data_IF_981464566657
#
_entry.id   IF_981464566657
#
_cell.length_a   1.000
_cell.length_b   1.000
_cell.length_c   1.000
_cell.angle_alpha   90.00
_cell.angle_beta   90.00
_cell.angle_gamma   90.00
#
_symmetry.space_group_name_H-M   'P 1'
#
loop_
_entity.id
_entity.type
_entity.pdbx_description
1 polymer ?
#
# COMPACT_ATOMS: atom_id res chain seq x y z
N UNK A 1 -12.86 15.73 60.02
CA UNK A 1 -12.59 16.52 58.55
C UNK A 1 -11.13 16.33 58.59
N UNK A 2 -10.05 15.96 59.28
CA UNK A 2 -9.01 15.80 59.44
C UNK A 2 -8.49 14.31 58.20
N UNK A 3 -9.47 13.43 58.35
CA UNK A 3 -9.73 12.10 57.70
C UNK A 3 -10.06 12.57 55.57
N UNK A 4 -11.16 13.72 55.94
CA UNK A 4 -11.57 13.93 54.53
C UNK A 4 -10.58 14.46 53.64
N UNK A 5 -10.06 15.72 54.43
CA UNK A 5 -8.87 16.52 53.62
C UNK A 5 -7.74 15.70 53.11
N UNK A 6 -7.37 14.51 54.16
CA UNK A 6 -6.26 13.28 53.46
C UNK A 6 -6.69 12.64 52.70
N UNK A 7 -7.77 12.61 52.43
CA UNK A 7 -8.49 11.56 50.94
C UNK A 7 -8.99 12.34 50.16
N UNK A 8 -9.00 14.00 50.13
CA UNK A 8 -8.85 14.66 48.83
C UNK A 8 -7.92 14.58 48.46
N UNK A 9 -6.58 14.74 49.35
CA UNK A 9 -5.07 14.96 48.59
C UNK A 9 -5.17 14.37 48.06
N UNK A 10 -5.30 12.88 48.81
CA UNK A 10 -4.83 11.50 47.86
C UNK A 10 -5.32 11.44 46.68
N UNK A 11 -6.55 11.46 46.70
CA UNK A 11 -7.15 11.65 44.97
C UNK A 11 -6.49 12.59 44.17
N UNK A 12 -6.09 13.64 44.74
CA UNK A 12 -5.65 14.64 43.85
C UNK A 12 -4.34 14.19 43.51
N UNK A 13 -3.69 14.10 44.06
CA UNK A 13 -2.17 13.11 43.99
C UNK A 13 -2.11 12.50 42.86
N UNK A 14 -3.25 11.08 42.82
CA UNK A 14 -3.48 10.01 42.19
C UNK A 14 -3.74 10.82 40.63
N UNK A 15 -5.20 11.41 40.83
CA UNK A 15 -4.82 11.83 39.58
C UNK A 15 -4.24 13.08 38.98
N UNK A 16 -3.44 13.81 39.59
CA UNK A 16 -2.54 14.20 39.06
C UNK A 16 -0.97 13.19 38.40
N UNK A 17 -0.97 12.07 39.40
CA UNK A 17 -0.26 11.06 38.58
C UNK A 17 -0.48 10.31 37.05
N UNK A 18 -1.92 9.73 37.46
CA UNK A 18 -2.59 9.55 35.95
C UNK A 18 -2.90 10.49 34.87
N UNK A 19 -2.51 11.87 34.82
CA UNK A 19 -2.85 12.38 33.60
C UNK A 19 -1.29 13.11 33.57
N UNK A 20 -0.22 12.92 34.26
CA UNK A 20 1.18 12.45 33.47
C UNK A 20 1.55 11.49 33.02
N UNK A 21 0.98 10.49 33.74
CA UNK A 21 1.46 9.05 32.97
C UNK A 21 0.86 9.12 31.28
N UNK A 22 -0.22 9.80 31.20
CA UNK A 22 -1.25 9.95 30.03
C UNK A 22 -0.53 10.65 28.89
N UNK A 23 -0.29 11.77 29.55
CA UNK A 23 0.81 12.85 28.48
C UNK A 23 1.73 12.62 28.46
N UNK A 24 2.54 11.79 28.91
CA UNK A 24 3.79 10.86 28.50
C UNK A 24 3.51 9.84 27.69
N UNK A 25 2.69 9.10 27.60
CA UNK A 25 1.96 8.16 26.93
C UNK A 25 1.79 8.87 25.35
N UNK A 26 1.05 9.93 25.27
CA UNK A 26 0.68 10.47 24.31
C UNK A 26 2.24 11.50 23.38
N UNK A 27 3.07 11.29 24.57
CA UNK A 27 4.14 12.14 24.25
C UNK A 27 4.96 10.87 23.08
N UNK A 28 4.95 9.78 23.93
CA UNK A 28 5.71 8.21 23.28
C UNK A 28 4.76 7.92 22.00
N UNK A 29 3.75 8.21 21.76
CA UNK A 29 3.20 7.49 20.28
C UNK A 29 3.26 8.62 19.28
N UNK A 30 3.46 10.14 19.69
CA UNK A 30 3.81 10.99 18.57
C UNK A 30 5.09 11.29 18.24
N UNK A 31 5.86 10.78 19.10
CA UNK A 31 7.66 10.74 18.52
C UNK A 31 7.68 9.29 17.84
N UNK A 32 6.93 8.41 18.38
CA UNK A 32 7.14 6.83 17.41
C UNK A 32 5.97 7.15 16.01
N UNK A 33 5.23 7.70 15.74
CA UNK A 33 4.32 7.98 14.90
C UNK A 33 5.06 8.83 14.01
N UNK A 34 6.33 10.08 14.56
CA UNK A 34 6.70 10.65 13.26
C UNK A 34 8.04 9.81 13.14
N UNK A 35 9.01 9.24 13.66
CA UNK A 35 9.72 8.56 13.28
C UNK A 35 9.67 7.27 12.46
N UNK A 36 8.26 6.98 12.32
CA UNK A 36 7.80 5.55 11.57
C UNK A 36 7.14 6.56 10.18
N UNK A 37 7.38 7.54 10.33
CA UNK A 37 6.65 7.88 8.72
C UNK A 37 8.16 8.41 8.20
N UNK A 38 9.29 9.13 9.33
CA UNK A 38 10.55 10.19 8.86
C UNK A 38 11.44 9.04 8.13
N UNK A 39 11.53 7.34 8.82
CA UNK A 39 11.96 6.42 8.36
C UNK A 39 11.16 6.20 6.61
N UNK A 40 9.96 6.00 6.75
CA UNK A 40 9.78 5.76 5.38
C UNK A 40 9.95 6.87 4.42
N UNK A 41 10.17 8.54 4.64
CA UNK A 41 9.94 8.96 4.24
C UNK A 41 12.00 9.08 3.00
N UNK A 42 12.67 8.25 4.06
CA UNK A 42 13.98 8.01 4.21
C UNK A 42 13.97 7.23 3.40
N UNK A 43 13.56 6.08 3.60
CA UNK A 43 13.14 4.91 2.44
C UNK A 43 13.29 5.56 0.95
N UNK A 44 11.91 5.49 0.76
CA UNK A 44 11.67 6.43 -0.55
C UNK A 44 12.58 7.54 -1.12
N UNK A 45 12.95 8.20 -0.52
CA UNK A 45 13.97 9.30 -1.25
C UNK A 45 15.67 8.31 -1.57
N UNK A 46 15.84 7.40 -0.57
CA UNK A 46 17.04 6.43 -0.95
C UNK A 46 16.82 5.04 -2.21
N UNK A 47 16.13 4.88 -1.94
CA UNK A 47 15.37 3.99 -3.66
C UNK A 47 15.19 4.96 -4.17
N UNK A 48 14.89 6.19 -4.71
CA UNK A 48 14.90 7.09 -5.93
C UNK A 48 16.53 7.50 -6.10
N UNK A 49 17.36 7.77 -4.85
CA UNK A 49 18.17 8.74 -5.45
C UNK A 49 19.24 7.15 -5.67
N UNK A 50 19.43 6.03 -5.05
CA UNK A 50 20.24 4.88 -5.77
C UNK A 50 19.53 4.82 -7.16
N UNK A 51 18.36 4.92 -7.77
CA UNK A 51 18.41 4.89 -9.11
C UNK A 51 18.35 5.88 -9.94
N UNK A 52 18.87 7.29 -9.78
CA UNK A 52 19.05 8.38 -10.19
C UNK A 52 20.53 8.24 -9.88
N UNK A 53 21.37 8.01 -9.23
CA UNK A 53 23.10 7.89 -9.35
C UNK A 53 23.25 6.33 -9.80
N UNK A 54 23.10 5.57 -10.40
CA UNK A 54 23.31 4.32 -10.76
C UNK A 54 23.06 4.91 -12.41
N UNK A 55 21.52 5.58 -12.86
CA UNK A 55 21.67 6.37 -14.10
C UNK A 55 22.48 7.21 -14.48
N UNK A 56 22.99 8.08 -13.98
CA UNK A 56 24.19 9.11 -14.15
C UNK A 56 25.66 8.01 -14.27
N UNK A 57 25.64 7.40 -14.24
CA UNK A 57 27.38 6.02 -14.24
C UNK A 57 27.28 6.02 -15.43
N UNK A 58 26.06 5.90 -16.23
CA UNK A 58 26.00 5.26 -17.96
C UNK A 58 25.49 4.00 -18.28
N UNK A 59 24.37 3.48 -16.69
CA UNK A 59 23.95 2.27 -16.65
C UNK A 59 22.36 2.12 -17.39
N UNK A 60 22.44 3.56 -17.98
CA UNK A 60 21.24 3.55 -18.82
C UNK A 60 21.56 3.90 -20.20
N UNK A 61 22.28 2.69 -21.13
CA UNK A 61 22.63 2.46 -22.56
C UNK A 61 20.76 1.85 -22.72
N UNK A 62 20.08 2.55 -23.63
CA UNK A 62 18.99 2.42 -24.11
C UNK A 62 19.02 0.74 -24.26
N UNK A 63 18.64 -0.27 -23.65
CA UNK A 63 18.77 -1.70 -23.77
C UNK A 63 17.46 -1.49 -24.68
N UNK A 64 17.54 -2.00 -26.01
CA UNK A 64 16.70 -2.12 -27.25
C UNK A 64 16.28 -3.99 -26.75
N UNK A 65 15.47 -4.21 -26.57
CA UNK A 65 15.37 -5.62 -26.40
C UNK A 65 15.80 -6.47 -27.19
N UNK A 66 16.36 -7.36 -26.17
CA UNK A 66 16.96 -9.04 -27.26
C UNK A 66 16.33 -9.62 -28.05
N UNK A 67 14.87 -9.53 -27.91
CA UNK A 67 13.87 -10.15 -28.57
C UNK A 67 13.12 -8.79 -29.71
N UNK A 68 13.15 -8.28 -30.84
CA UNK A 68 12.75 -7.46 -31.26
C UNK A 68 11.00 -7.47 -31.57
N UNK A 69 10.51 -8.64 -31.02
CA UNK A 69 8.80 -8.90 -31.05
C UNK A 69 8.48 -8.40 -29.25
N UNK A 70 9.42 -8.13 -28.53
CA UNK A 70 9.18 -7.31 -27.12
C UNK A 70 9.27 -5.56 -27.14
N UNK A 71 8.39 -5.08 -26.78
CA UNK A 71 8.34 -3.87 -26.42
C UNK A 71 9.96 -3.51 -25.56
N UNK A 72 10.58 -2.58 -25.78
CA UNK A 72 11.26 -2.21 -24.98
C UNK A 72 11.10 -1.75 -23.54
N UNK A 73 12.33 -2.53 -22.35
CA UNK A 73 11.70 -1.71 -21.08
C UNK A 73 11.19 -0.60 -20.75
N UNK A 74 10.20 -0.48 -19.52
CA UNK A 74 10.26 1.21 -19.37
C UNK A 74 11.20 1.04 -17.99
N UNK A 75 11.73 2.42 -17.46
CA UNK A 75 11.75 2.13 -16.32
C UNK A 75 11.10 1.87 -14.74
N UNK A 76 11.47 1.47 -14.24
CA UNK A 76 11.32 1.13 -13.08
C UNK A 76 11.95 2.20 -11.84
N UNK A 77 11.63 3.44 -11.58
CA UNK A 77 11.78 4.36 -10.90
C UNK A 77 12.33 4.45 -8.87
N UNK A 78 12.40 3.43 -8.93
CA UNK A 78 12.88 2.75 -7.78
C UNK A 78 13.66 1.54 -7.56
N UNK A 79 14.86 1.46 -6.65
CA UNK A 79 16.07 0.57 -6.65
C UNK A 79 15.25 -0.70 -5.79
N UNK A 80 14.61 -1.72 -6.41
CA UNK A 80 14.03 -3.04 -5.78
C UNK A 80 15.51 -3.58 -5.24
N UNK A 81 16.86 -3.67 -5.65
CA UNK A 81 18.06 -4.26 -4.68
C UNK A 81 18.21 -3.68 -3.56
N UNK A 82 18.07 -2.30 -3.23
CA UNK A 82 18.05 -1.46 -2.11
C UNK A 82 16.91 -2.18 -1.33
N UNK A 83 15.96 -1.89 -2.04
CA UNK A 83 14.89 -2.19 -0.78
C UNK A 83 14.19 -3.61 -0.30
N UNK A 84 15.10 -4.17 -1.13
CA UNK A 84 14.73 -6.15 -0.68
C UNK A 84 16.20 -6.44 0.40
N UNK A 85 17.21 -5.44 -0.05
CA UNK A 85 18.25 -5.18 0.87
C UNK A 85 17.64 -4.75 2.16
N UNK A 86 16.67 -4.16 2.75
CA UNK A 86 16.16 -3.56 3.88
C UNK A 86 14.94 -4.38 4.21
N UNK A 87 14.18 -4.66 3.65
CA UNK A 87 13.10 -5.91 3.97
C UNK A 87 13.13 -6.99 2.77
N UNK A 88 13.09 -8.41 2.86
CA UNK A 88 13.19 -9.19 1.46
C UNK A 88 11.38 -9.05 1.27
N UNK A 89 10.48 -8.60 2.01
CA UNK A 89 9.30 -8.94 1.96
C UNK A 89 8.83 -7.57 1.03
N UNK A 90 9.43 -6.82 0.83
CA UNK A 90 9.15 -5.52 -0.26
C UNK A 90 8.47 -6.28 -1.53
N UNK A 91 7.73 -6.50 -2.25
CA UNK A 91 7.42 -7.18 -3.54
C UNK A 91 6.95 -6.11 -4.46
N UNK A 92 6.67 -4.74 -4.20
CA UNK A 92 6.37 -3.83 -4.49
C UNK A 92 6.43 -2.06 -4.56
N UNK A 93 6.04 -1.10 -5.45
CA UNK A 93 5.98 0.47 -5.00
C UNK A 93 5.01 0.72 -5.55
N UNK A 94 3.52 1.32 -4.50
CA UNK A 94 2.87 1.70 -4.88
C UNK A 94 2.54 3.51 -5.37
N UNK A 95 2.16 3.82 -6.03
CA UNK A 95 1.88 5.33 -6.29
C UNK A 95 0.31 5.52 -6.46
N UNK A 96 -0.40 6.29 -5.81
CA UNK A 96 -1.71 7.05 -6.07
C UNK A 96 -1.64 8.18 -6.68
N UNK A 97 -2.29 8.59 -7.93
CA UNK A 97 -2.62 10.16 -8.41
C UNK A 97 -3.18 11.27 -7.82
N UNK A 98 -2.75 12.16 -7.45
CA UNK A 98 -3.10 13.15 -6.92
C UNK A 98 -3.53 13.27 -5.35
N UNK A 99 -2.56 11.89 -4.78
CA UNK A 99 -2.63 11.80 -3.44
C UNK A 99 -0.67 11.92 -2.73
N UNK A 100 -0.44 11.45 -1.42
CA UNK A 100 0.99 11.38 -0.93
C UNK A 100 1.06 10.15 -0.91
N UNK A 101 0.21 8.99 -1.38
CA UNK A 101 0.77 7.59 -1.26
C UNK A 101 1.21 7.60 -2.23
N UNK A 102 3.03 6.83 -1.53
CA UNK A 102 3.91 6.62 -2.48
C UNK A 102 5.06 5.70 -1.23
N UNK A 103 4.79 4.49 -1.02
CA UNK A 103 5.09 3.66 -0.54
C UNK A 103 5.25 1.98 -1.07
N UNK A 104 6.62 1.36 -0.26
CA UNK A 104 6.71 0.08 -0.92
C UNK A 104 5.37 -0.66 -0.34
N UNK A 105 5.12 -1.84 -1.05
CA UNK A 105 4.32 -2.95 -0.99
C UNK A 105 4.70 -3.88 0.11
N UNK A 106 4.56 -4.60 0.83
CA UNK A 106 5.01 -5.77 2.00
C UNK A 106 4.54 -6.88 1.43
N UNK A 107 4.54 -8.08 1.48
CA UNK A 107 4.12 -9.41 1.40
C UNK A 107 4.07 -10.19 3.09
N UNK A 108 2.88 -10.34 3.18
CA UNK A 108 2.90 -10.86 4.71
C UNK A 108 2.35 -12.45 4.89
N UNK A 109 3.05 -13.41 4.02
CA UNK A 109 2.80 -14.94 3.90
C UNK A 109 2.33 -15.64 5.15
N UNK A 110 2.39 -14.41 6.37
CA UNK A 110 1.81 -15.30 7.75
C UNK A 110 1.05 -15.32 8.52
N UNK A 111 0.29 -15.15 7.01
CA UNK A 111 -1.58 -14.78 7.90
C UNK A 111 -2.09 -14.24 9.36
N UNK A 112 -1.01 -13.74 9.61
CA UNK A 112 -0.95 -12.92 10.95
C UNK A 112 -1.46 -11.75 10.90
N UNK A 113 -1.58 -11.19 9.92
CA UNK A 113 -1.44 -9.56 9.68
C UNK A 113 -0.23 -9.13 10.39
N UNK A 114 1.12 -9.43 10.05
CA UNK A 114 2.63 -8.99 10.93
C UNK A 114 2.55 -7.33 10.63
N UNK A 115 2.25 -7.47 9.16
CA UNK A 115 2.38 -5.66 8.93
C UNK A 115 1.13 -4.84 8.85
N UNK A 116 0.20 -5.22 9.78
CA UNK A 116 -0.72 -4.38 10.13
C UNK A 116 -0.19 -3.31 11.44
N UNK A 117 0.88 -4.03 12.47
CA UNK A 117 1.14 -3.42 13.33
C UNK A 117 2.30 -3.00 13.30
N UNK A 118 3.62 -3.45 11.92
CA UNK A 118 5.13 -3.54 12.32
C UNK A 118 5.42 -2.42 11.10
N UNK A 119 6.31 -1.95 10.75
CA UNK A 119 6.72 -1.03 9.94
C UNK A 119 7.99 -2.34 8.86
N UNK A 120 8.33 -1.81 8.00
CA UNK A 120 9.60 -2.28 6.85
C UNK A 120 10.12 -2.83 7.85
N UNK A 121 10.69 -2.00 8.74
CA UNK A 121 12.12 -2.36 9.36
C UNK A 121 11.50 -3.86 10.65
N UNK A 122 10.51 -4.14 10.43
CA UNK A 122 9.94 -5.01 11.13
C UNK A 122 10.02 -4.55 13.10
N UNK A 123 9.53 -3.18 13.19
CA UNK A 123 9.27 -2.56 14.73
C UNK A 123 8.11 -2.60 14.69
N UNK A 124 7.44 -2.16 15.86
CA UNK A 124 6.18 -2.55 16.08
C UNK A 124 5.43 -1.11 16.69
N UNK A 125 4.89 -0.21 15.70
CA UNK A 125 5.07 1.31 16.16
C UNK A 125 3.19 1.73 15.77
N UNK A 126 2.89 0.83 15.47
CA UNK A 126 1.30 0.70 15.10
C UNK A 126 0.88 1.74 14.45
N UNK A 127 2.04 2.06 13.30
CA UNK A 127 2.16 2.77 12.10
C UNK A 127 1.93 1.86 11.19
N UNK A 128 2.85 0.57 10.96
CA UNK A 128 2.37 -0.73 10.24
C UNK A 128 2.98 -0.39 9.01
N UNK A 129 2.42 -1.16 7.74
CA UNK A 129 3.00 -1.03 6.90
C UNK A 129 1.59 -0.55 5.70
N UNK A 130 2.12 -0.98 4.26
CA UNK A 130 1.13 -1.11 3.35
C UNK A 130 1.44 -2.25 2.90
N UNK A 131 0.95 -3.82 2.85
CA UNK A 131 0.42 -4.86 3.04
C UNK A 131 -0.10 -5.30 2.26
N UNK A 132 0.10 -6.61 1.34
CA UNK A 132 -0.68 -7.86 0.78
C UNK A 132 -0.40 -9.31 1.71
N UNK A 133 -1.62 -9.65 1.97
CA UNK A 133 -1.86 -10.80 2.93
C UNK A 133 -1.62 -12.11 1.85
N UNK A 134 -0.85 -13.51 2.71
CA UNK A 134 -0.69 -14.75 1.63
C UNK A 134 -2.00 -15.04 1.45
N UNK A 135 -3.15 -14.69 1.32
CA UNK A 135 -4.23 -15.12 1.07
C UNK A 135 -4.53 -14.54 -1.11
N UNK A 136 -3.31 -13.88 -0.95
CA UNK A 136 -3.15 -13.39 -2.58
C UNK A 136 -1.49 -14.52 -2.66
N UNK A 137 -1.15 -14.48 -4.32
CA UNK A 137 0.11 -14.60 -4.37
C UNK A 137 0.68 -13.84 -4.40
N UNK A 138 0.87 -12.47 -4.35
CA UNK A 138 1.66 -11.54 -4.00
C UNK A 138 2.28 -11.15 -5.28
N UNK A 139 2.61 -11.81 -6.18
CA UNK A 139 2.86 -10.97 -7.99
C UNK A 139 2.04 -10.57 -8.64
N UNK A 140 0.98 -10.12 -8.21
CA UNK A 140 -0.17 -8.99 -8.83
C UNK A 140 -0.78 -9.82 -9.65
N UNK A 141 -1.34 -11.16 -10.30
CA UNK A 141 -1.30 -11.93 -11.38
C UNK A 141 -3.00 -12.86 -10.54
N UNK A 142 -3.33 -12.53 -9.55
CA UNK A 142 -4.65 -12.87 -8.84
C UNK A 142 -5.80 -11.71 -9.56
N UNK A 143 -6.70 -12.52 -9.82
CA UNK A 143 -8.18 -11.54 -10.55
C UNK A 143 -8.25 -9.96 -9.26
N UNK A 144 -7.96 -10.49 -8.14
CA UNK A 144 -8.04 -9.41 -7.02
C UNK A 144 -6.88 -9.36 -6.24
N UNK A 145 -6.18 -8.48 -6.29
CA UNK A 145 -5.43 -8.64 -5.44
C UNK A 145 -5.67 -7.27 -4.27
N UNK A 146 -5.50 -8.03 -3.19
CA UNK A 146 -6.43 -6.88 -2.08
C UNK A 146 -4.75 -6.27 -0.86
N UNK A 147 -4.60 -4.84 -1.29
CA UNK A 147 -3.73 -4.02 -0.54
C UNK A 147 -4.07 -3.77 0.65
N UNK A 148 -3.11 -3.64 1.63
CA UNK A 148 -3.84 -2.97 2.86
C UNK A 148 -2.74 -2.06 3.86
N UNK A 149 -3.63 -1.11 4.71
CA UNK A 149 -2.72 -0.28 4.65
C UNK A 149 -3.75 1.03 5.74
N UNK A 150 -3.08 1.17 6.61
CA UNK A 150 -3.48 2.53 8.07
C UNK A 150 -4.74 3.53 7.32
N UNK A 151 -5.77 3.77 8.26
CA UNK A 151 -6.01 5.36 7.92
C UNK A 151 -5.27 6.23 9.31
N UNK A 152 -4.12 6.91 9.45
CA UNK A 152 -3.91 7.68 9.80
C UNK A 152 -4.22 8.98 10.06
N UNK A 153 -4.13 9.55 11.24
CA UNK A 153 -4.28 11.19 11.36
C UNK A 153 -3.94 12.07 10.94
N UNK A 154 -2.40 11.60 11.01
CA UNK A 154 -1.18 12.50 9.78
C UNK A 154 -1.73 12.58 8.26
N UNK A 155 -2.34 12.05 8.23
CA UNK A 155 -3.36 12.01 6.52
C UNK A 155 -1.87 11.34 5.71
N UNK A 156 -0.98 10.50 6.36
CA UNK A 156 0.28 8.98 6.28
C UNK A 156 -0.88 8.31 5.67
N UNK A 157 0.28 6.83 5.19
CA UNK A 157 -0.68 5.65 4.75
C UNK A 157 -1.66 5.92 3.72
N UNK A 158 -2.35 5.16 3.90
CA UNK A 158 -4.04 4.74 3.10
C UNK A 158 -5.09 6.33 3.77
N UNK A 159 -4.64 6.86 4.37
CA UNK A 159 -5.73 7.95 4.99
C UNK A 159 -6.03 8.80 3.74
N UNK A 160 -5.15 9.28 2.98
CA UNK A 160 -5.59 9.79 1.66
C UNK A 160 -6.89 9.25 0.71
N UNK A 161 -6.66 7.62 0.76
CA UNK A 161 -7.88 7.10 -0.18
C UNK A 161 -9.25 7.66 0.55
N UNK A 162 -9.65 8.35 1.29
CA UNK A 162 -10.98 9.36 1.15
C UNK A 162 -10.77 10.28 1.01
N UNK A 163 -9.92 11.15 -0.08
CA UNK A 163 -10.24 11.56 -0.83
C UNK A 163 -11.11 11.63 -1.88
N UNK A 164 -11.21 9.61 -2.54
CA UNK A 164 -12.03 10.01 -3.47
C UNK A 164 -13.33 9.50 -3.07
N UNK A 165 -13.89 9.62 -1.87
CA UNK A 165 -15.27 10.38 -1.45
C UNK A 165 -15.94 11.47 -1.95
N UNK A 166 -15.19 11.94 -2.76
CA UNK A 166 -15.13 13.36 -3.30
C UNK A 166 -15.37 12.75 -4.61
N UNK A 167 -16.92 13.38 -5.56
CA UNK A 167 -16.57 12.74 -6.61
C UNK A 167 -15.93 13.79 -7.43
N UNK A 168 -15.65 15.23 -7.91
CA UNK A 168 -14.39 15.86 -8.36
C UNK A 168 -13.34 15.45 -7.90
N UNK A 169 -12.85 15.20 -7.21
CA UNK A 169 -11.57 14.08 -6.54
C UNK A 169 -11.27 12.60 -7.95
N UNK A 170 -12.67 12.11 -7.38
CA UNK A 170 -12.68 10.84 -8.16
C UNK A 170 -12.91 10.85 -9.54
N UNK A 171 -13.23 12.11 -9.99
CA UNK A 171 -13.48 12.27 -11.53
C UNK A 171 -12.17 12.63 -12.43
N UNK A 172 -10.97 12.83 -11.44
CA UNK A 172 -9.73 13.53 -12.16
C UNK A 172 -8.68 13.23 -11.46
N UNK A 173 -8.53 12.04 -10.59
CA UNK A 173 -7.42 11.28 -10.46
C UNK A 173 -7.88 10.00 -10.25
N UNK A 174 -7.27 8.97 -11.63
CA UNK A 174 -7.33 7.99 -11.44
C UNK A 174 -6.82 6.59 -11.46
N UNK A 175 -5.41 7.42 -12.07
CA UNK A 175 -4.16 6.45 -11.80
C UNK A 175 -3.68 6.02 -10.45
N UNK A 176 -3.69 4.74 -10.75
CA UNK A 176 -2.72 3.74 -9.71
C UNK A 176 -1.58 2.85 -9.84
N UNK A 177 -0.67 3.31 -9.92
CA UNK A 177 0.80 2.56 -10.38
C UNK A 177 1.54 1.32 -9.67
N UNK A 178 1.88 0.51 -9.62
CA UNK A 178 2.32 -0.35 -8.70
C UNK A 178 3.78 -0.93 -9.54
N UNK A 179 4.82 -0.19 -9.44
CA UNK A 179 6.19 -1.19 -9.82
C UNK A 179 6.21 -2.56 -9.09
N UNK A 180 6.60 -3.85 -9.79
CA UNK A 180 7.66 -4.90 -9.56
C UNK A 180 8.94 -4.53 -9.57
N UNK A 181 10.03 -5.56 -9.09
CA UNK A 181 11.02 -5.54 -9.46
C UNK A 181 10.87 -5.73 -11.40
N UNK A 182 10.50 -6.06 -12.22
CA UNK A 182 10.30 -6.45 -13.36
C UNK A 182 9.28 -6.04 -13.99
N UNK A 183 7.93 -5.31 -13.75
CA UNK A 183 7.01 -4.55 -14.39
C UNK A 183 6.71 -3.32 -13.70
N UNK A 184 6.02 -2.39 -14.50
CA UNK A 184 4.72 -1.37 -14.05
C UNK A 184 3.71 -2.15 -14.18
N UNK A 185 2.58 -1.80 -13.50
CA UNK A 185 1.24 -2.34 -13.78
C UNK A 185 0.85 -0.87 -13.51
N UNK A 186 -0.50 -0.41 -14.43
CA UNK A 186 -0.80 0.63 -14.25
C UNK A 186 -2.28 0.93 -13.84
N UNK A 187 -2.90 0.80 -13.02
CA UNK A 187 -4.30 0.60 -13.01
C UNK A 187 -5.15 1.90 -12.93
N UNK A 188 -6.48 1.95 -13.64
CA UNK A 188 -7.60 2.92 -13.18
C UNK A 188 -8.76 2.73 -12.72
N UNK A 189 -8.69 3.64 -11.64
CA UNK A 189 -9.67 3.45 -10.89
C UNK A 189 -11.07 3.75 -11.26
N UNK A 190 -11.94 2.59 -11.11
CA UNK A 190 -13.68 2.63 -11.73
C UNK A 190 -14.15 2.49 -10.44
N UNK A 191 -14.22 2.28 -9.51
CA UNK A 191 -14.77 2.01 -7.91
C UNK A 191 -14.26 2.88 -6.64
N UNK A 192 -15.27 3.19 -5.92
CA UNK A 192 -14.31 3.68 -4.45
C UNK A 192 -15.81 3.85 -3.62
N UNK A 193 -15.78 2.85 -2.60
CA UNK A 193 -16.89 2.50 -1.27
C UNK A 193 -16.69 2.13 -0.28
N UNK A 194 -17.49 2.75 0.25
CA UNK A 194 -17.91 1.56 1.68
C UNK A 194 -18.00 0.25 1.59
N UNK A 195 -17.40 -0.51 2.41
CA UNK A 195 -18.27 -2.03 2.46
C UNK A 195 -17.98 -2.31 3.89
N UNK A 196 -18.40 -3.71 4.25
CA UNK A 196 -18.04 -4.85 5.50
C UNK A 196 -16.37 -5.07 5.70
N UNK A 197 -16.42 -4.82 6.97
CA UNK A 197 -15.02 -5.50 6.75
C UNK A 197 -14.52 -7.04 6.94
N UNK A 198 -15.81 -7.38 6.05
CA UNK A 198 -15.02 -9.01 5.86
C UNK A 198 -13.43 -9.49 4.95
N UNK A 199 -12.95 -10.10 4.46
CA UNK A 199 -11.81 -10.45 3.92
C UNK A 199 -12.12 -10.49 2.84
N UNK A 200 -11.66 -9.73 1.47
CA UNK A 200 -12.64 -9.84 0.19
C UNK A 200 -11.79 -11.28 -0.70
N UNK A 201 -11.08 -12.49 0.04
CA UNK A 201 -10.57 -12.96 -1.13
C UNK A 201 -11.13 -14.10 -0.07
N UNK A 202 -10.97 -14.14 1.08
CA UNK A 202 -11.39 -15.39 1.67
C UNK A 202 -12.94 -15.53 1.68
N UNK A 203 -13.54 -14.40 1.40
CA UNK A 203 -15.39 -14.54 1.59
C UNK A 203 -15.91 -14.34 0.35
N UNK A 204 -14.88 -14.56 -0.81
CA UNK A 204 -15.57 -14.89 -2.21
C UNK A 204 -15.03 -15.78 -3.11
N UNK A 205 -15.74 -16.39 -3.61
CA UNK A 205 -14.73 -17.52 -4.67
C UNK A 205 -14.59 -17.05 -5.74
N UNK A 206 -13.52 -16.87 -6.09
CA UNK A 206 -12.66 -16.30 -7.95
C UNK A 206 -12.05 -17.83 -8.57
N UNK A 207 -13.24 -18.78 -8.39
CA UNK A 207 -11.99 -20.17 -9.17
C UNK A 207 -12.89 -19.95 -10.84
N UNK A 208 -14.09 -19.54 -10.78
CA UNK A 208 -14.71 -19.29 -12.15
C UNK A 208 -15.28 -17.80 -12.64
N UNK A 209 -15.16 -17.90 -14.33
CA UNK A 209 -15.34 -16.59 -14.85
C UNK A 209 -17.00 -16.04 -13.93
N UNK A 210 -17.57 -17.03 -14.11
CA UNK A 210 -19.44 -17.15 -13.51
C UNK A 210 -19.04 -16.42 -12.11
N UNK A 211 -18.43 -16.57 -11.09
CA UNK A 211 -18.23 -16.28 -9.47
C UNK A 211 -17.56 -14.80 -9.28
N UNK A 212 -16.70 -14.93 -10.64
CA UNK A 212 -15.72 -13.21 -10.89
C UNK A 212 -16.74 -12.41 -11.23
N UNK A 213 -17.70 -12.50 -12.15
CA UNK A 213 -18.43 -11.60 -12.88
C UNK A 213 -19.85 -11.25 -12.11
N UNK A 214 -20.16 -12.00 -11.08
CA UNK A 214 -20.78 -12.43 -9.97
C UNK A 214 -20.57 -11.55 -8.83
N UNK A 215 -19.26 -11.02 -8.29
CA UNK A 215 -18.34 -10.49 -7.57
C UNK A 215 -18.63 -8.98 -8.25
N UNK A 216 -17.85 -8.53 -9.61
CA UNK A 216 -18.07 -7.65 -9.78
C UNK A 216 -19.71 -6.90 -10.08
N UNK A 217 -20.55 -7.42 -10.24
CA UNK A 217 -21.51 -7.12 -9.69
C UNK A 217 -21.94 -6.63 -8.88
N UNK A 218 -21.67 -7.35 -7.36
CA UNK A 218 -22.00 -6.89 -6.12
C UNK A 218 -21.32 -5.61 -5.90
N UNK A 219 -20.35 -5.23 -6.49
CA UNK A 219 -19.16 -3.90 -6.49
C UNK A 219 -20.29 -3.12 -6.72
N UNK A 220 -20.95 -2.81 -7.63
CA UNK A 220 -21.86 -1.84 -8.36
C UNK A 220 -23.28 -1.58 -7.18
N UNK A 221 -23.67 -2.88 -6.42
CA UNK A 221 -24.41 -2.77 -5.03
C UNK A 221 -24.41 -2.01 -4.14
N UNK A 222 -23.33 -1.68 -3.62
CA UNK A 222 -22.76 -0.62 -2.51
C UNK A 222 -22.81 0.87 -3.07
N UNK A 223 -23.99 1.18 -2.21
CA UNK A 223 -24.62 2.90 -2.34
C UNK A 223 -23.94 3.77 -1.57
N UNK A 224 -23.40 3.23 -0.58
CA UNK A 224 -23.10 3.99 1.07
C UNK A 224 -21.34 4.61 0.65
N UNK A 225 -21.44 5.74 0.25
CA UNK A 225 -20.01 7.04 -0.16
C UNK A 225 -19.59 6.39 -1.51
N UNK A 226 -20.17 6.02 -2.19
CA UNK A 226 -19.82 5.32 -3.68
C UNK A 226 -19.70 6.57 -4.42
N UNK A 227 -18.75 5.99 -5.25
CA UNK A 227 -18.51 6.41 -6.54
C UNK A 227 -18.02 5.68 -7.65
N UNK A 228 -18.46 5.34 -8.90
CA UNK A 228 -18.30 4.66 -9.77
C UNK A 228 -17.76 5.39 -10.75
N UNK A 229 -16.78 4.89 -12.02
CA UNK A 229 -16.61 5.46 -12.99
C UNK A 229 -17.33 4.42 -14.28
N UNK A 230 -18.17 5.07 -15.01
CA UNK A 230 -19.25 4.31 -16.04
C UNK A 230 -18.40 4.00 -17.33
N UNK A 231 -17.56 4.84 -17.48
CA UNK A 231 -16.35 4.26 -18.72
C UNK A 231 -15.62 2.83 -18.90
N UNK A 232 -15.54 2.83 -17.75
CA UNK A 232 -14.86 1.17 -17.46
C UNK A 232 -15.66 0.24 -17.18
N UNK A 233 -16.10 -0.81 -18.24
CA UNK A 233 -16.84 -1.94 -18.23
C UNK A 233 -15.43 -2.87 -17.49
N UNK A 234 -15.34 -3.47 -16.18
CA UNK A 234 -14.90 -4.39 -15.66
C UNK A 234 -15.51 -5.76 -15.86
N UNK A 235 -14.72 -7.08 -16.69
CA UNK A 235 -15.31 -8.30 -16.64
C UNK A 235 -14.04 -9.24 -15.95
N UNK A 236 -14.66 -10.47 -15.91
CA UNK A 236 -14.10 -11.43 -15.32
C UNK A 236 -12.69 -11.54 -15.87
N UNK A 237 -12.66 -11.28 -17.42
CA UNK A 237 -10.78 -11.42 -17.73
C UNK A 237 -10.63 -10.44 -17.08
N UNK A 238 -10.28 -9.21 -16.53
CA UNK A 238 -9.79 -8.43 -16.04
C UNK A 238 -8.85 -8.61 -14.50
N UNK A 239 -7.99 -7.87 -14.61
CA UNK A 239 -7.36 -7.92 -13.01
C UNK A 239 -7.35 -6.41 -12.30
N UNK A 240 -8.29 -6.95 -11.18
CA UNK A 240 -8.35 -5.64 -10.27
C UNK A 240 -7.48 -5.85 -9.20
N UNK A 241 -6.87 -4.15 -8.88
CA UNK A 241 -6.40 -3.94 -7.20
C UNK A 241 -7.04 -2.99 -6.68
N UNK A 242 -8.11 -3.66 -5.46
CA UNK A 242 -8.23 -3.37 -3.99
C UNK A 242 -7.57 -2.74 -3.12
N UNK A 243 -7.34 -1.38 -3.09
CA UNK A 243 -6.53 -0.77 -2.05
C UNK A 243 -7.82 -0.32 -0.88
N UNK A 244 -7.53 -0.81 0.51
CA UNK A 244 -8.26 -1.15 1.50
C UNK A 244 -7.86 -0.23 2.50
N UNK A 245 -8.50 0.40 3.34
CA UNK A 245 -8.61 0.93 4.75
C UNK A 245 -9.55 1.56 5.74
N UNK A 246 -9.07 1.53 6.98
CA UNK A 246 -10.12 2.15 7.89
C UNK A 246 -11.21 3.36 7.42
N UNK A 247 -11.96 3.80 8.44
CA UNK A 247 -13.03 4.56 8.32
C UNK A 247 -13.61 5.10 9.84
N UNK A 248 -12.59 4.64 10.61
CA UNK A 248 -12.76 5.00 11.68
C UNK A 248 -14.02 4.30 12.37
N UNK A 249 -14.95 3.36 12.38
CA UNK A 249 -16.41 2.54 11.84
C UNK A 249 -15.17 1.05 12.36
N UNK A 250 -15.00 0.07 13.16
CA UNK A 250 -14.23 -1.24 13.15
C UNK A 250 -15.12 -2.37 12.07
N UNK A 251 -16.43 -1.90 11.47
CA UNK A 251 -17.71 -2.95 11.01
C UNK A 251 -17.40 -2.71 9.56
N UNK A 252 -16.42 -1.68 9.29
CA UNK A 252 -16.40 -1.23 7.87
C UNK A 252 -14.67 -1.36 7.15
N UNK A 253 -14.75 -0.55 6.05
CA UNK A 253 -13.29 -0.54 5.36
C UNK A 253 -14.37 0.71 3.99
N UNK A 254 -13.62 1.37 3.84
CA UNK A 254 -13.11 2.37 2.41
C UNK A 254 -12.02 1.65 1.75
N UNK A 255 -12.36 1.16 0.58
CA UNK A 255 -12.04 0.64 -0.59
C UNK A 255 -11.94 1.78 -1.67
N UNK A 256 -10.64 1.51 -3.15
CA UNK A 256 -10.91 2.35 -3.86
C UNK A 256 -10.37 1.01 -4.65
N UNK A 257 -10.73 0.70 -5.84
CA UNK A 257 -10.34 -0.38 -6.77
C UNK A 257 -10.23 -0.04 -7.97
N UNK A 258 -9.11 -0.06 -8.95
CA UNK A 258 -8.83 -0.36 -10.06
C UNK A 258 -8.56 -1.60 -11.21
N UNK A 259 -8.99 -1.07 -12.39
CA UNK A 259 -8.82 -1.87 -13.33
C UNK A 259 -7.35 -2.24 -14.12
N UNK A 260 -6.68 -3.46 -14.22
CA UNK A 260 -5.37 -3.11 -14.96
C UNK A 260 -5.69 -2.28 -15.95
N UNK A 261 -5.09 -1.28 -16.60
CA UNK A 261 -5.35 -0.84 -18.13
C UNK A 261 -4.10 -1.42 -18.92
N UNK A 262 -2.91 -1.69 -18.02
CA UNK A 262 -1.01 -1.70 -18.90
C UNK A 262 -0.39 -2.53 -17.93
N UNK A 263 0.11 -3.32 -18.82
CA UNK A 263 1.31 -4.30 -17.80
C UNK A 263 2.44 -4.09 -18.39
N UNK A 264 3.22 -3.53 -18.16
CA UNK A 264 4.40 -3.18 -18.96
C UNK A 264 6.15 -4.06 -18.45
N UNK A 265 6.31 -4.17 -19.11
CA UNK A 265 8.20 -5.09 -18.27
C UNK A 265 9.13 -3.99 -18.56
N UNK A 266 9.62 -3.77 -17.30
CA UNK A 266 10.25 -2.58 -16.26
C UNK A 266 11.75 -3.32 -16.03
N UNK A 267 12.64 -2.49 -16.66
CA UNK A 267 14.26 -2.76 -15.49
C UNK A 267 14.88 -1.93 -14.59
N UNK A 268 14.75 -2.67 -13.34
CA UNK A 268 15.34 -1.45 -12.29
C UNK A 268 16.44 -1.86 -12.20
N UNK A 269 17.44 -0.71 -11.50
CA UNK A 269 18.89 -0.12 -12.01
C UNK A 269 19.76 -1.43 -11.13
N UNK A 270 19.46 -2.53 -10.43
CA UNK A 270 20.03 -3.75 -10.01
C UNK A 270 20.25 -4.74 -10.55
N UNK A 271 19.01 -5.28 -12.01
CA UNK A 271 19.03 -6.53 -12.29
C UNK A 271 20.00 -6.78 -13.37
N UNK A 272 21.10 -5.87 -13.56
CA UNK A 272 21.93 -6.13 -14.77
C UNK A 272 23.37 -6.56 -14.29
N UNK A 273 23.56 -7.40 -13.11
CA UNK A 273 24.72 -7.74 -13.09
C UNK A 273 24.80 -9.68 -12.71
N UNK A 274 23.81 -10.21 -12.75
CA UNK A 274 23.56 -11.71 -13.05
C UNK A 274 23.91 -12.17 -13.98
N UNK A 275 23.93 -11.76 -15.63
CA UNK A 275 24.31 -12.07 -16.51
C UNK A 275 25.38 -11.91 -17.21
N UNK A 276 26.35 -11.40 -16.69
CA UNK A 276 27.82 -10.52 -17.16
C UNK A 276 28.94 -11.70 -16.20
N UNK A 277 28.64 -12.43 -15.62
CA UNK A 277 29.61 -13.04 -15.02
C UNK A 277 29.30 -14.60 -15.56
N UNK A 278 28.75 -14.99 -16.17
CA UNK A 278 28.62 -16.56 -16.84
C UNK A 278 29.46 -16.72 -18.18
N UNK A 279 30.10 -16.17 -18.56
CA UNK A 279 30.37 -16.23 -20.03
C UNK A 279 31.81 -16.03 -20.05
N UNK A 280 32.60 -15.90 -19.07
CA UNK A 280 34.17 -15.74 -19.09
C UNK A 280 34.50 -16.98 -17.82
N UNK A 281 34.54 -18.39 -18.63
CA UNK A 281 35.64 -19.29 -18.31
C UNK A 281 35.79 -19.96 -19.50
#
# INVERSE_FOLDING_TARGET
MKNQKKLYLTICIVSFVIVLAALAAIGYLFVSFKQARDDYSQLASRAKESFVSRGEKGFWSKKESADPEMPDPVDIPVDFEFLQGENQDIIGWIQVEGTKIDYPILYDTTYNRYYLNHNFKGTNTGYGSIFVLGDNTGDFTDFNTVVYGHNMLDGSMFAQLHKFRKKEFFDTNGQIIVYTPDRKLTYQVFAAYRRDNLNIILNNDFSTEELQAEYIAGIYEHTAVANFNPEYKVTSEDRILTLSTCIGNPAYRYVVQGVLVSDEYGVYAGAQTADEGANET
#
